data_IF_334342431748
#
_entry.id   IF_334342431748
#
_cell.length_a   1.000
_cell.length_b   1.000
_cell.length_c   1.000
_cell.angle_alpha   90.00
_cell.angle_beta   90.00
_cell.angle_gamma   90.00
#
_symmetry.space_group_name_H-M   'P 1'
#
loop_
_entity.id
_entity.type
_entity.pdbx_description
1 polymer ?
#
# COMPACT_ATOMS: atom_id res chain seq x y z
N UNK A 1 -5.87 -16.47 9.90
CA UNK A 1 -4.59 -16.07 9.63
C UNK A 1 -4.23 -15.53 8.57
N UNK A 2 -3.67 -14.93 7.77
CA UNK A 2 -3.05 -14.65 6.69
C UNK A 2 -1.97 -15.12 6.67
N UNK A 3 -1.32 -16.08 5.76
CA UNK A 3 0.28 -16.37 6.03
C UNK A 3 1.18 -15.37 5.45
N UNK A 4 2.00 -14.65 6.44
CA UNK A 4 2.97 -13.63 5.53
C UNK A 4 4.17 -14.67 4.95
N UNK A 5 3.97 -14.27 3.51
CA UNK A 5 5.26 -14.80 2.88
C UNK A 5 6.21 -14.15 2.88
N UNK A 6 7.71 -14.71 2.64
CA UNK A 6 8.79 -14.37 2.55
C UNK A 6 8.82 -13.43 1.60
N UNK A 7 8.24 -13.61 0.16
CA UNK A 7 8.26 -12.49 -0.86
C UNK A 7 6.80 -12.55 -1.75
N UNK A 8 6.29 -11.53 -1.96
CA UNK A 8 4.93 -11.29 -2.88
C UNK A 8 4.90 -10.98 -3.82
N UNK A 9 3.87 -10.19 -4.87
CA UNK A 9 4.45 -9.85 -6.13
C UNK A 9 3.23 -8.33 -5.98
N UNK A 10 4.33 -7.95 -7.09
CA UNK A 10 3.55 -6.37 -7.36
C UNK A 10 3.69 -5.63 -8.78
N UNK A 11 3.04 -5.14 -9.29
CA UNK A 11 3.23 -4.38 -10.48
C UNK A 11 4.00 -3.12 -10.55
N UNK A 12 4.39 -3.20 -11.53
CA UNK A 12 5.65 -1.82 -11.80
C UNK A 12 5.40 -1.49 -13.03
N UNK A 13 6.07 -0.16 -13.18
CA UNK A 13 5.82 0.36 -14.32
C UNK A 13 7.80 0.36 -14.58
N UNK A 14 8.22 -0.23 -15.98
CA UNK A 14 9.59 -0.28 -16.44
C UNK A 14 10.18 1.00 -17.16
N UNK A 15 9.38 1.31 -17.29
CA UNK A 15 9.34 2.76 -18.21
C UNK A 15 8.48 3.21 -18.49
N UNK A 16 8.72 4.69 -18.54
CA UNK A 16 7.48 6.04 -19.27
C UNK A 16 7.06 4.85 -20.60
N UNK A 17 5.11 4.87 -20.52
CA UNK A 17 4.82 4.33 -21.52
C UNK A 17 4.30 3.07 -21.87
N UNK A 18 5.51 2.36 -20.72
CA UNK A 18 5.64 0.86 -21.29
C UNK A 18 4.38 0.11 -20.81
N UNK A 19 4.55 -1.36 -20.96
CA UNK A 19 3.29 -2.31 -20.34
C UNK A 19 3.61 -2.67 -18.78
N UNK A 20 2.74 -2.51 -17.95
CA UNK A 20 3.12 -3.06 -16.77
C UNK A 20 3.67 -4.33 -16.77
N UNK A 21 4.82 -4.64 -15.93
CA UNK A 21 5.42 -5.96 -15.75
C UNK A 21 4.91 -6.72 -14.01
N UNK A 22 4.96 -7.65 -13.86
CA UNK A 22 5.09 -8.06 -12.15
C UNK A 22 6.39 -8.23 -11.36
N UNK A 23 6.66 -7.92 -10.55
CA UNK A 23 7.86 -8.40 -9.88
C UNK A 23 7.77 -8.99 -8.77
N UNK A 24 8.85 -9.59 -7.90
CA UNK A 24 8.67 -10.25 -6.67
C UNK A 24 9.51 -9.39 -5.68
N UNK A 25 8.90 -9.03 -4.69
CA UNK A 25 9.53 -8.29 -3.91
C UNK A 25 9.46 -9.04 -2.48
N UNK A 26 10.42 -8.58 -1.33
CA UNK A 26 10.56 -9.23 -0.23
C UNK A 26 9.18 -8.41 1.03
N UNK A 27 8.51 -9.41 1.14
CA UNK A 27 8.27 -8.78 2.52
C UNK A 27 8.29 -8.10 3.66
N UNK A 28 8.54 -7.21 3.61
CA UNK A 28 9.28 -6.81 4.80
C UNK A 28 8.62 -6.45 5.53
N UNK A 29 9.15 -7.08 7.17
CA UNK A 29 8.32 -7.14 8.81
C UNK A 29 8.36 -5.50 9.09
N UNK A 30 6.95 -5.20 9.95
CA UNK A 30 7.03 -3.78 10.53
C UNK A 30 7.93 -3.21 11.15
N UNK A 31 8.87 -2.58 11.35
CA UNK A 31 9.49 -2.21 12.48
C UNK A 31 8.59 -0.91 13.35
N UNK A 32 9.19 -0.03 14.62
CA UNK A 32 8.79 0.24 14.97
C UNK A 32 7.58 1.10 14.95
N UNK A 33 6.69 1.54 15.35
CA UNK A 33 5.52 2.16 14.77
C UNK A 33 4.78 2.08 13.71
N UNK A 34 5.24 0.68 13.19
CA UNK A 34 4.73 0.76 11.90
C UNK A 34 3.45 -0.85 12.16
N UNK A 35 3.02 -1.10 10.88
CA UNK A 35 2.46 -2.01 10.33
C UNK A 35 2.54 -2.31 8.82
N UNK A 36 1.97 -3.96 8.86
CA UNK A 36 2.36 -4.70 7.53
C UNK A 36 0.56 -5.07 7.45
N UNK A 37 0.26 -4.46 6.22
CA UNK A 37 -0.88 -4.55 5.58
C UNK A 37 -0.78 -5.35 4.67
N UNK A 38 -1.99 -6.58 4.57
CA UNK A 38 -2.15 -7.10 3.35
C UNK A 38 -3.01 -6.76 2.46
N UNK A 39 -2.71 -5.95 1.42
CA UNK A 39 -3.11 -4.90 0.60
C UNK A 39 -4.28 -5.95 -0.31
N UNK A 40 -5.75 -5.97 -0.22
CA UNK A 40 -6.53 -6.67 -0.54
C UNK A 40 -7.17 -5.81 -2.31
N UNK A 41 -7.00 -4.42 -2.37
CA UNK A 41 -7.84 -3.61 -2.66
C UNK A 41 -6.55 -2.33 -2.84
N UNK A 42 -6.08 -1.96 -4.16
CA UNK A 42 -5.55 -0.89 -4.05
C UNK A 42 -6.36 0.44 -5.19
N UNK A 43 -6.30 1.51 -5.41
CA UNK A 43 -7.06 2.11 -6.70
C UNK A 43 -5.92 3.22 -7.02
N UNK A 44 -5.82 3.68 -8.97
CA UNK A 44 -4.92 3.93 -9.08
C UNK A 44 -5.58 5.57 -8.84
N UNK A 45 -4.36 6.49 -9.11
CA UNK A 45 -4.76 8.11 -8.98
C UNK A 45 -4.15 9.05 -10.05
N UNK A 46 -4.53 9.71 -10.32
CA UNK A 46 -3.70 10.87 -11.16
C UNK A 46 -2.28 11.04 -11.26
N UNK A 47 -1.65 10.95 -10.34
CA UNK A 47 -0.42 10.75 -10.27
C UNK A 47 0.07 9.51 -10.71
N UNK A 48 -0.05 8.40 -10.41
CA UNK A 48 0.22 7.00 -11.35
C UNK A 48 0.35 7.00 -12.85
N UNK A 49 -1.00 8.03 -13.08
CA UNK A 49 -1.31 8.45 -15.02
C UNK A 49 0.26 9.36 -15.29
N UNK A 50 0.58 10.16 -14.39
CA UNK A 50 1.85 11.00 -14.47
C UNK A 50 3.12 10.43 -14.57
N UNK A 51 3.09 9.46 -13.39
CA UNK A 51 4.12 8.52 -13.19
C UNK A 51 4.29 7.73 -14.44
N UNK A 52 3.67 7.39 -14.92
CA UNK A 52 3.26 6.21 -15.80
C UNK A 52 4.15 7.14 -17.35
N UNK A 53 3.23 7.52 -17.71
CA UNK A 53 3.30 8.67 -18.92
C UNK A 53 4.09 9.61 -19.26
N UNK A 54 4.70 10.66 -17.94
CA UNK A 54 5.62 11.22 -18.41
C UNK A 54 6.70 11.26 -16.92
N UNK A 55 7.09 10.44 -16.20
CA UNK A 55 8.06 9.81 -15.54
C UNK A 55 8.21 11.11 -14.55
N UNK A 56 7.33 11.55 -14.51
CA UNK A 56 7.57 12.47 -13.00
C UNK A 56 7.53 12.03 -11.93
N UNK A 57 9.31 12.05 -10.76
CA UNK A 57 9.46 11.68 -9.76
C UNK A 57 9.62 9.96 -10.02
N UNK A 58 10.07 9.79 -10.93
CA UNK A 58 10.20 8.24 -10.97
C UNK A 58 11.33 7.84 -11.14
N UNK A 59 11.65 6.11 -10.94
CA UNK A 59 12.99 5.31 -11.27
C UNK A 59 12.76 4.02 -11.30
N UNK A 60 12.71 3.94 -12.41
CA UNK A 60 12.08 2.59 -12.89
C UNK A 60 12.97 1.74 -12.96
N UNK A 61 12.83 0.24 -12.52
CA UNK A 61 11.19 -0.02 -12.31
C UNK A 61 10.10 0.53 -11.22
N UNK A 62 9.50 0.90 -11.08
CA UNK A 62 8.79 1.51 -9.86
C UNK A 62 7.01 1.20 -9.87
N UNK A 63 7.43 0.11 -8.43
CA UNK A 63 5.81 0.14 -7.70
C UNK A 63 4.98 1.02 -7.45
N UNK A 64 3.92 1.79 -7.59
CA UNK A 64 3.33 2.82 -7.87
C UNK A 64 2.06 2.55 -6.89
N UNK A 65 1.06 3.38 -6.75
CA UNK A 65 -0.10 3.52 -5.67
C UNK A 65 -0.02 4.15 -4.48
N UNK A 66 -0.51 4.80 -4.04
CA UNK A 66 -0.61 5.61 -2.82
C UNK A 66 -1.48 5.72 -1.55
N UNK A 67 -2.80 4.45 -2.26
CA UNK A 67 -4.20 4.05 -1.23
C UNK A 67 -3.99 2.48 -1.33
N UNK A 68 -4.46 2.30 -0.18
CA UNK A 68 -4.63 0.55 0.21
C UNK A 68 -5.62 0.56 0.90
N UNK A 69 -6.45 -1.00 0.75
CA UNK A 69 -7.85 -1.32 1.87
C UNK A 69 -7.24 -2.73 1.62
N UNK A 70 -7.65 -3.04 2.90
CA UNK A 70 -7.61 -4.39 3.68
C UNK A 70 -7.10 -4.47 4.88
N UNK A 71 -6.15 -5.58 5.33
CA UNK A 71 -6.19 -6.30 6.51
C UNK A 71 -5.01 -6.24 7.27
N UNK A 72 -4.61 -5.62 8.31
CA UNK A 72 -3.15 -5.99 9.13
C UNK A 72 -2.93 -7.31 9.41
N UNK A 73 -1.37 -7.84 9.19
CA UNK A 73 -1.44 -8.69 9.10
C UNK A 73 -0.26 -8.90 10.62
N UNK A 74 0.20 -7.50 10.38
CA UNK A 74 1.23 -7.74 11.58
C UNK A 74 1.49 -6.11 12.27
N UNK A 75 2.22 -6.53 13.54
CA UNK A 75 2.23 -4.76 14.05
C UNK A 75 3.53 -4.86 14.62
N UNK A 76 4.29 -3.59 14.62
CA UNK A 76 5.47 -3.84 15.17
C UNK A 76 5.64 -3.84 16.54
N UNK A 77 6.68 -3.24 17.34
CA UNK A 77 6.52 -2.52 18.39
C UNK A 77 6.09 -0.96 18.92
N UNK A 78 5.56 -0.18 20.03
CA UNK A 78 6.06 1.09 20.27
C UNK A 78 5.45 1.99 19.23
N UNK A 79 4.24 1.32 18.64
CA UNK A 79 2.78 1.80 18.04
C UNK A 79 2.27 2.49 19.11
N UNK A 80 1.02 3.21 19.03
CA UNK A 80 -0.32 4.05 19.72
C UNK A 80 -1.15 2.77 20.15
N UNK A 81 -0.76 1.70 19.93
CA UNK A 81 -1.74 0.59 20.27
C UNK A 81 -2.84 0.35 19.82
N UNK A 82 -3.20 1.53 18.73
CA UNK A 82 -5.00 1.50 18.31
C UNK A 82 -4.92 0.64 17.29
N UNK A 83 -4.04 -0.29 16.09
CA UNK A 83 -3.98 -1.34 15.38
C UNK A 83 -3.48 -2.39 15.90
N UNK A 84 -4.66 -3.29 15.11
CA UNK A 84 -3.73 -5.15 15.60
C UNK A 84 -3.81 -5.91 14.59
N UNK A 85 -3.36 -6.82 14.31
CA UNK A 85 -3.83 -8.19 13.18
C UNK A 85 -5.07 -8.65 13.52
N UNK A 86 -5.30 -8.56 12.48
CA UNK A 86 -6.95 -9.00 11.82
C UNK A 86 -7.78 -7.88 11.69
N UNK A 87 -7.63 -6.26 12.07
CA UNK A 87 -8.05 -4.76 12.01
C UNK A 87 -8.37 -4.84 10.60
N UNK A 88 -9.09 -4.96 9.66
CA UNK A 88 -9.95 -4.55 8.46
C UNK A 88 -9.02 -2.67 8.39
N UNK A 89 -8.64 -2.14 7.53
CA UNK A 89 -7.89 -0.56 7.53
C UNK A 89 -7.91 -0.28 6.16
N UNK A 90 -7.86 0.91 5.57
CA UNK A 90 -6.98 1.72 4.91
C UNK A 90 -6.15 2.86 4.91
N UNK A 91 -5.63 2.60 3.75
CA UNK A 91 -3.92 4.02 4.46
C UNK A 91 -3.82 4.82 2.78
N UNK A 92 -3.14 5.77 3.77
CA UNK A 92 -2.15 6.71 2.69
C UNK A 92 -1.18 6.57 2.76
N UNK A 93 -0.27 6.08 1.68
CA UNK A 93 1.31 6.08 2.13
C UNK A 93 1.71 5.89 0.95
N UNK A 94 2.74 6.65 0.38
CA UNK A 94 3.23 6.48 -1.02
C UNK A 94 5.31 7.27 -1.03
N UNK A 95 5.56 7.27 0.28
CA UNK A 95 6.89 8.19 0.27
C UNK A 95 8.16 6.95 -0.03
N UNK A 96 8.18 5.74 0.31
CA UNK A 96 8.82 4.54 0.37
C UNK A 96 8.26 3.88 -0.37
N UNK A 97 9.63 3.04 -0.95
CA UNK A 97 8.55 1.90 -1.92
C UNK A 97 7.94 0.50 -1.18
N UNK A 98 8.24 0.37 -0.11
CA UNK A 98 7.36 -0.36 0.75
C UNK A 98 6.07 -0.13 1.47
N UNK A 99 6.05 1.19 0.56
CA UNK A 99 4.83 1.79 1.36
C UNK A 99 3.66 1.34 0.43
N UNK A 100 4.15 1.21 -0.69
CA UNK A 100 3.33 1.70 -2.53
C UNK A 100 2.07 0.24 -2.34
N UNK A 101 1.07 0.57 -3.05
CA UNK A 101 -0.22 0.24 -2.71
C UNK A 101 -0.24 -0.91 -3.90
N UNK A 102 0.20 -0.45 -5.01
CA UNK A 102 0.34 -1.67 -5.98
C UNK A 102 1.26 -2.85 -5.69
N UNK A 103 0.72 -3.32 -4.53
CA UNK A 103 2.12 -4.98 -4.66
C UNK A 103 0.72 -5.11 -3.16
N UNK A 104 0.92 -6.54 -3.14
CA UNK A 104 0.60 -7.39 -2.13
C UNK A 104 0.64 -7.11 -0.66
N UNK A 105 1.56 -6.36 -0.51
CA UNK A 105 1.80 -6.05 1.10
C UNK A 105 2.65 -4.91 0.90
N UNK A 106 2.28 -4.39 1.86
CA UNK A 106 2.77 -2.98 2.07
C UNK A 106 3.05 -2.41 4.00
N UNK A 107 4.16 -2.60 4.14
CA UNK A 107 4.78 -1.79 5.37
C UNK A 107 4.52 -0.53 5.49
N UNK A 108 4.07 0.17 6.17
CA UNK A 108 3.52 1.23 6.69
C UNK A 108 3.69 2.29 8.22
N UNK A 109 4.31 3.37 7.61
CA UNK A 109 3.35 3.94 9.48
C UNK A 109 2.37 3.70 10.30
N UNK A 110 2.02 3.30 11.30
CA UNK A 110 0.77 3.06 12.23
C UNK A 110 -0.10 4.44 11.81
N UNK A 111 0.76 5.48 11.96
CA UNK A 111 -0.01 6.70 12.06
C UNK A 111 -0.93 7.06 10.19
N UNK A 112 -0.24 6.35 9.76
CA UNK A 112 -1.32 6.42 8.06
C UNK A 112 -2.32 5.85 7.57
N UNK A 113 -2.53 4.94 8.64
CA UNK A 113 -3.41 3.95 8.25
C UNK A 113 -4.79 4.06 9.13
N UNK A 114 -5.50 3.85 8.71
CA UNK A 114 -7.40 4.18 9.96
C UNK A 114 -8.12 2.78 9.86
N UNK A 115 -8.99 2.35 10.49
CA UNK A 115 -9.56 1.29 10.66
C UNK A 115 -10.67 1.75 9.91
N UNK A 116 -11.20 0.99 9.22
CA UNK A 116 -12.37 0.89 8.35
C UNK A 116 -13.78 0.62 8.98
N UNK A 117 -14.35 1.79 8.83
CA UNK A 117 -16.02 1.80 9.71
C UNK A 117 -16.98 0.20 8.88
N UNK A 118 -17.45 0.17 10.02
CA UNK A 118 -18.48 -1.37 9.92
C UNK A 118 -19.37 -0.83 8.83
N UNK A 119 -19.79 0.31 8.51
CA UNK A 119 -20.84 0.57 7.11
C UNK A 119 -19.75 1.02 5.78
N UNK A 120 -18.82 0.76 5.78
CA UNK A 120 -18.20 1.01 4.55
C UNK A 120 -17.08 -0.26 3.98
N UNK A 121 -17.50 -0.44 3.07
CA UNK A 121 -16.39 -1.73 1.99
C UNK A 121 -14.81 -1.17 1.86
N UNK A 122 -14.59 -2.51 1.57
CA UNK A 122 -12.98 -1.81 1.75
C UNK A 122 -12.79 -1.13 0.11
N UNK A 123 -13.74 -1.28 -0.73
CA UNK A 123 -13.42 -1.11 -2.28
C UNK A 123 -14.53 0.42 -2.14
N UNK A 124 -15.14 0.82 -1.66
CA UNK A 124 -15.19 2.66 -1.16
C UNK A 124 -14.26 2.96 -0.55
N UNK A 125 -13.83 2.09 0.28
CA UNK A 125 -12.64 3.45 1.63
C UNK A 125 -11.56 3.39 0.33
N UNK A 126 -11.23 2.08 -0.40
CA UNK A 126 -9.51 2.72 -1.07
C UNK A 126 -9.71 3.57 -1.97
N UNK A 127 -10.79 4.05 -2.33
CA UNK A 127 -10.95 5.35 -3.73
C UNK A 127 -10.59 6.69 -2.32
N UNK A 128 -10.78 6.92 -1.30
CA UNK A 128 -11.02 8.16 -0.62
C UNK A 128 -9.75 8.84 -0.50
N UNK A 129 -8.50 7.81 0.14
CA UNK A 129 -7.08 8.49 0.83
C UNK A 129 -6.49 9.13 -0.30
N UNK A 130 -6.39 8.82 -1.53
CA UNK A 130 -5.34 9.34 -2.88
C UNK A 130 -5.90 10.47 -3.22
N UNK A 131 -7.88 10.17 -3.77
CA UNK A 131 -8.20 10.61 -4.56
C UNK A 131 -8.89 12.00 -4.05
N UNK A 132 -9.23 12.14 -1.94
CA UNK A 132 -9.80 13.19 -2.00
C UNK A 132 -8.62 14.03 -1.23
N UNK A 133 -7.15 13.89 -1.64
CA UNK A 133 -5.76 14.91 -0.82
C UNK A 133 -5.39 15.12 -2.19
N UNK A 134 -4.93 14.38 -3.11
CA UNK A 134 -4.61 14.70 -4.45
C UNK A 134 -5.62 15.29 -5.62
#
# INVERSE_FOLDING_TARGET
MVTIPKTHKAVATPAKRAPLILLDRATEPPGPGEVLIHNEWTASSPLDLHRADGGLLCTYPEVMGGGAAGTVVAVGPGGDGRLRAGDQVFAFAFHLPREKAHQEFATVPEYLVSKLPGNVTPQEAVTVPTNLIT
#
